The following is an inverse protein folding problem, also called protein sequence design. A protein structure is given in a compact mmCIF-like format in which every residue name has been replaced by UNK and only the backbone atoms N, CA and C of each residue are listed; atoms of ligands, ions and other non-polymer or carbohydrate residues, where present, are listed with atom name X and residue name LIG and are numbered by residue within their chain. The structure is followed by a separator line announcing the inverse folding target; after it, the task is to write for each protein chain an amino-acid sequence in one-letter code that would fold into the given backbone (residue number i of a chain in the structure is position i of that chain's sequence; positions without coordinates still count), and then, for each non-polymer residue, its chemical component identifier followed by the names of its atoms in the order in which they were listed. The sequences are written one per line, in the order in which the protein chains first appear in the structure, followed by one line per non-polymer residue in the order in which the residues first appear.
data_IF_861133548397
#
_entry.id   IF_861133548397
#
_cell.length_a   1.000
_cell.length_b   1.000
_cell.length_c   1.000
_cell.angle_alpha   90.00
_cell.angle_beta   90.00
_cell.angle_gamma   90.00
#
_symmetry.space_group_name_H-M   'P 1'
#
loop_
_entity.id
_entity.type
_entity.pdbx_description
1 polymer ?
#
# COMPACT_ATOMS: atom_id res chain seq x y z
N UNK A 1 -18.36 -18.63 4.67
CA UNK A 1 -18.51 -19.57 5.87
C UNK A 1 -19.68 -20.40 5.40
N UNK A 2 -19.53 -21.21 6.00
CA UNK A 2 -21.57 -22.05 5.39
C UNK A 2 -22.03 -22.26 7.20
N UNK A 3 -23.07 -22.07 7.61
CA UNK A 3 -23.89 -22.44 8.40
C UNK A 3 -24.78 -23.08 8.42
N UNK A 4 -25.57 -23.90 9.33
CA UNK A 4 -26.96 -24.54 9.55
C UNK A 4 -27.76 -24.06 10.36
N UNK A 5 -28.67 -23.50 9.67
CA UNK A 5 -30.29 -23.34 10.45
C UNK A 5 -30.59 -24.34 11.48
N UNK A 6 -31.22 -24.11 12.87
CA UNK A 6 -31.93 -25.10 13.69
C UNK A 6 -33.06 -26.50 12.92
N UNK A 7 -33.76 -25.73 11.98
CA UNK A 7 -34.23 -26.67 10.86
C UNK A 7 -33.30 -27.41 9.58
N UNK A 8 -31.96 -27.38 9.67
CA UNK A 8 -31.28 -27.76 9.26
C UNK A 8 -31.16 -27.14 7.47
N UNK A 9 -31.71 -25.82 7.64
CA UNK A 9 -31.31 -25.15 6.09
C UNK A 9 -30.33 -24.14 6.36
N UNK A 10 -28.90 -25.02 4.92
CA UNK A 10 -28.28 -24.51 4.94
C UNK A 10 -27.88 -23.02 4.55
N UNK A 11 -27.00 -22.25 4.84
CA UNK A 11 -27.01 -20.55 4.23
C UNK A 11 -25.21 -20.46 4.19
N UNK A 12 -24.85 -19.12 3.05
CA UNK A 12 -23.37 -19.03 3.61
C UNK A 12 -23.32 -17.93 3.70
N UNK A 13 -22.53 -16.69 4.68
CA UNK A 13 -22.17 -15.66 4.73
C UNK A 13 -21.08 -15.32 3.98
N UNK A 14 -21.05 -14.98 2.84
CA UNK A 14 -19.97 -14.17 1.88
C UNK A 14 -19.82 -12.95 2.46
N UNK A 15 -18.25 -12.84 2.56
CA UNK A 15 -17.76 -11.47 2.55
C UNK A 15 -17.05 -10.92 1.49
N UNK A 16 -16.94 -9.70 0.89
CA UNK A 16 -16.28 -9.57 -0.16
C UNK A 16 -14.83 -8.39 0.25
N UNK A 17 -13.48 -8.65 0.27
CA UNK A 17 -12.65 -7.69 0.84
C UNK A 17 -12.39 -6.92 -0.51
N UNK A 18 -13.58 -5.42 -0.13
CA UNK A 18 -13.04 -3.98 -0.44
C UNK A 18 -12.62 -3.13 0.92
N UNK A 19 -12.21 -2.24 0.55
CA UNK A 19 -11.80 -1.17 1.64
C UNK A 19 -12.59 -1.01 3.13
N UNK A 20 -13.26 -1.88 3.20
CA UNK A 20 -13.87 -1.65 4.54
C UNK A 20 -14.91 -3.24 4.89
N UNK A 21 -14.55 -4.18 4.32
CA UNK A 21 -14.96 -5.39 4.21
C UNK A 21 -16.45 -5.43 4.62
N UNK A 22 -17.36 -4.52 4.30
CA UNK A 22 -18.58 -3.76 4.82
C UNK A 22 -20.10 -4.70 4.13
N UNK A 23 -19.18 -5.67 2.85
CA UNK A 23 -20.14 -6.34 2.27
C UNK A 23 -20.28 -7.99 2.90
N UNK A 24 -21.35 -7.92 3.74
CA UNK A 24 -22.05 -9.57 3.65
C UNK A 24 -22.94 -9.57 3.10
N UNK A 25 -22.96 -10.99 2.46
CA UNK A 25 -24.05 -11.27 1.54
C UNK A 25 -24.37 -13.01 2.30
N UNK A 26 -25.50 -13.05 2.23
CA UNK A 26 -25.96 -14.36 2.83
C UNK A 26 -26.56 -14.92 1.19
N UNK A 27 -26.08 -15.94 1.25
CA UNK A 27 -26.69 -17.12 -0.04
C UNK A 27 -27.39 -18.61 0.74
N UNK A 28 -28.19 -18.71 0.21
CA UNK A 28 -29.23 -19.80 0.39
C UNK A 28 -28.99 -20.55 -0.68
N UNK A 29 -28.76 -21.92 -0.79
CA UNK A 29 -28.73 -22.61 -1.91
C UNK A 29 -30.07 -23.69 -2.16
N UNK A 30 -30.93 -23.80 -1.47
CA UNK A 30 -31.55 -24.51 -1.34
C UNK A 30 -32.78 -23.36 -2.51
N UNK A 31 -32.51 -22.29 -2.14
CA UNK A 31 -33.56 -21.30 -2.73
C UNK A 31 -33.22 -20.47 -3.98
N UNK A 32 -31.70 -20.77 -4.18
CA UNK A 32 -31.03 -19.91 -5.17
C UNK A 32 -31.37 -18.33 -4.58
N UNK A 33 -31.47 -17.92 -3.45
CA UNK A 33 -31.43 -16.92 -2.91
C UNK A 33 -30.41 -16.03 -2.61
N UNK A 34 -29.98 -15.09 -2.92
CA UNK A 34 -29.03 -14.13 -2.52
C UNK A 34 -29.14 -12.90 -1.80
N UNK A 35 -29.24 -12.44 -0.22
CA UNK A 35 -29.78 -11.74 0.25
C UNK A 35 -28.24 -10.59 0.46
N UNK A 36 -28.82 -9.10 0.28
CA UNK A 36 -27.71 -8.23 0.64
C UNK A 36 -27.90 -7.77 1.60
N UNK A 37 -27.05 -7.80 2.21
CA UNK A 37 -27.00 -7.10 4.32
C UNK A 37 -26.93 -5.71 3.99
N UNK A 38 -26.09 -4.97 3.23
CA UNK A 38 -25.64 -3.67 2.91
C UNK A 38 -26.63 -3.26 1.81
N UNK A 39 -26.16 -1.53 1.44
CA UNK A 39 -27.21 -1.14 0.43
C UNK A 39 -25.99 0.07 0.47
N UNK A 40 -24.63 -0.36 0.33
CA UNK A 40 -23.46 0.46 0.37
C UNK A 40 -23.48 1.03 -1.15
N UNK A 41 -23.28 2.48 -1.19
CA UNK A 41 -23.13 3.51 -2.74
C UNK A 41 -21.56 2.73 -2.79
N UNK A 42 -21.39 2.36 -2.65
CA UNK A 42 -19.43 1.60 -3.32
C UNK A 42 -19.86 0.43 -4.07
N UNK A 43 -20.63 -0.32 -3.76
CA UNK A 43 -21.44 -1.56 -4.05
C UNK A 43 -21.00 -1.36 -5.77
N UNK A 44 -20.18 -2.85 -5.85
CA UNK A 44 -20.26 -3.39 -7.04
C UNK A 44 -21.72 -3.61 -7.40
N UNK A 45 -22.45 -3.79 -9.30
CA UNK A 45 -23.95 -3.53 -9.38
C UNK A 45 -24.22 -5.80 -9.05
N UNK A 46 -25.30 -5.45 -8.91
CA UNK A 46 -26.10 -7.19 -8.48
C UNK A 46 -25.26 -8.03 -8.98
N UNK A 47 -25.05 -7.36 -10.61
CA UNK A 47 -24.41 -8.93 -11.37
C UNK A 47 -22.50 -9.08 -10.82
N UNK A 48 -22.18 -8.65 -10.01
CA UNK A 48 -21.05 -8.89 -9.57
C UNK A 48 -20.70 -9.52 -8.34
N UNK A 49 -21.99 -9.35 -7.71
CA UNK A 49 -22.23 -10.12 -6.44
C UNK A 49 -22.84 -11.44 -6.82
N UNK A 50 -23.54 -11.54 -8.08
CA UNK A 50 -23.85 -12.85 -8.48
C UNK A 50 -22.60 -13.47 -9.01
N UNK A 51 -21.84 -12.66 -9.42
CA UNK A 51 -20.16 -13.70 -10.35
C UNK A 51 -19.51 -14.25 -9.01
N UNK A 52 -19.58 -13.19 -8.49
CA UNK A 52 -18.88 -14.16 -6.46
C UNK A 52 -19.45 -15.45 -6.25
N UNK A 53 -21.17 -15.47 -5.96
CA UNK A 53 -21.88 -16.64 -5.84
C UNK A 53 -21.47 -17.88 -6.92
N UNK A 54 -21.32 -17.49 -8.24
CA UNK A 54 -21.25 -18.23 -9.24
C UNK A 54 -20.16 -19.10 -9.07
N UNK A 55 -19.02 -18.57 -8.77
CA UNK A 55 -17.52 -18.48 -8.66
C UNK A 55 -17.66 -19.44 -7.46
N UNK A 56 -18.08 -19.26 -6.21
CA UNK A 56 -18.36 -20.20 -5.22
C UNK A 56 -18.68 -21.65 -6.02
N UNK A 57 -19.45 -21.34 -6.44
CA UNK A 57 -21.13 -22.71 -6.88
C UNK A 57 -20.20 -23.38 -7.82
N UNK A 58 -19.17 -22.47 -8.88
CA UNK A 58 -17.87 -23.12 -9.77
C UNK A 58 -17.33 -24.20 -8.56
N UNK A 59 -16.42 -23.22 -7.75
CA UNK A 59 -15.14 -24.17 -7.28
C UNK A 59 -15.80 -24.92 -6.69
N UNK A 60 -17.16 -25.33 -5.38
CA UNK A 60 -17.76 -26.54 -5.00
C UNK A 60 -17.92 -27.45 -5.49
N UNK A 61 -18.62 -27.21 -7.27
CA UNK A 61 -18.82 -28.34 -7.78
C UNK A 61 -17.80 -28.85 -8.18
N UNK A 62 -16.71 -28.28 -9.06
CA UNK A 62 -15.63 -28.86 -9.53
C UNK A 62 -14.85 -29.49 -8.82
N UNK A 63 -14.69 -29.04 -7.38
CA UNK A 63 -13.78 -29.60 -6.11
C UNK A 63 -15.08 -30.84 -5.59
N UNK A 64 -15.73 -30.97 -5.55
CA UNK A 64 -17.03 -31.47 -4.88
C UNK A 64 -16.59 -32.76 -3.39
N UNK A 65 -15.69 -33.05 -4.12
CA UNK A 65 -14.85 -34.44 -3.72
C UNK A 65 -14.18 -33.88 -2.58
N UNK A 66 -13.40 -32.70 -2.42
CA UNK A 66 -12.62 -31.90 -1.43
C UNK A 66 -13.45 -31.47 -0.65
N UNK A 67 -14.91 -30.34 -1.01
CA UNK A 67 -15.42 -29.52 -0.46
C UNK A 67 -16.33 -30.97 0.58
N UNK A 68 -16.59 -32.01 0.72
CA UNK A 68 -17.15 -33.12 0.84
C UNK A 68 -16.27 -33.71 2.18
N UNK A 69 -15.11 -33.64 2.23
CA UNK A 69 -14.14 -34.54 2.92
C UNK A 69 -13.72 -33.04 3.78
N UNK A 70 -13.72 -31.97 3.22
CA UNK A 70 -13.68 -30.72 4.37
C UNK A 70 -15.15 -30.68 5.09
N UNK A 71 -16.47 -30.49 4.80
CA UNK A 71 -17.19 -30.25 5.91
C UNK A 71 -17.32 -31.76 6.21
N UNK A 72 -17.15 -33.01 6.35
CA UNK A 72 -17.41 -34.11 7.24
C UNK A 72 -16.55 -34.66 7.74
N UNK A 73 -15.36 -33.60 7.61
CA UNK A 73 -14.03 -33.63 8.83
C UNK A 73 -14.39 -33.14 9.75
N UNK A 74 -14.56 -34.32 10.92
CA UNK A 74 -14.92 -34.07 12.33
C UNK A 74 -13.48 -33.07 13.58
N UNK A 75 -12.47 -32.89 12.87
CA UNK A 75 -11.37 -32.77 12.99
C UNK A 75 -11.56 -30.85 13.34
N UNK A 76 -11.52 -30.33 14.51
CA UNK A 76 -11.60 -28.89 14.43
C UNK A 76 -10.79 -28.03 13.31
N UNK A 77 -11.38 -27.24 12.97
CA UNK A 77 -10.96 -26.56 12.09
C UNK A 77 -9.53 -25.44 12.14
N UNK A 78 -8.42 -25.60 11.39
CA UNK A 78 -7.55 -25.08 11.94
C UNK A 78 -8.01 -23.20 11.68
N UNK A 79 -7.38 -22.14 12.04
CA UNK A 79 -8.09 -21.13 12.33
C UNK A 79 -6.73 -20.42 10.90
N UNK A 80 -6.99 -19.71 9.57
CA UNK A 80 -5.54 -19.31 9.23
C UNK A 80 -6.60 -17.63 8.65
N UNK A 81 -5.69 -17.02 8.56
CA UNK A 81 -5.74 -15.72 7.64
C UNK A 81 -5.21 -15.58 6.28
N UNK A 82 -5.56 -15.04 5.17
CA UNK A 82 -4.78 -14.46 3.83
C UNK A 82 -4.54 -12.99 4.00
N UNK A 83 -3.37 -12.76 3.46
CA UNK A 83 -2.43 -11.30 3.31
C UNK A 83 -1.45 -11.03 2.13
N UNK A 84 -1.19 -10.20 1.73
CA UNK A 84 -0.98 -9.60 0.36
C UNK A 84 -1.43 -9.33 -0.63
N UNK A 85 -2.41 -9.23 -0.79
CA UNK A 85 -4.00 -9.21 -2.22
C UNK A 85 -3.97 -7.59 -2.71
N UNK A 86 -3.63 -7.03 -2.26
CA UNK A 86 -3.84 -5.32 -2.13
C UNK A 86 -2.59 -4.92 -2.49
N UNK A 87 -2.69 -3.86 -3.45
CA UNK A 87 -2.05 -2.88 -3.89
C UNK A 87 -1.41 -1.76 -2.37
N UNK A 88 0.05 -2.04 -2.32
CA UNK A 88 0.77 -1.25 -1.18
C UNK A 88 0.02 -0.28 -0.39
N UNK A 89 -0.77 0.73 -0.44
CA UNK A 89 -1.93 1.41 0.05
C UNK A 89 -2.78 0.66 1.10
N UNK A 90 -3.85 -0.35 -0.04
CA UNK A 90 -4.31 -0.83 0.62
C UNK A 90 -4.06 -2.60 1.44
N UNK A 91 -2.94 -2.94 1.36
CA UNK A 91 -1.92 -3.60 1.67
C UNK A 91 -1.48 -2.92 3.35
N UNK A 92 -0.79 -1.45 3.68
CA UNK A 92 -0.81 -1.43 4.51
C UNK A 92 -2.08 -1.39 5.47
N UNK A 93 -3.19 -0.16 4.71
CA UNK A 93 -4.22 0.53 5.26
C UNK A 93 -5.49 -0.64 5.52
N UNK A 94 -5.28 -1.98 5.08
CA UNK A 94 -6.33 -2.77 5.19
C UNK A 94 -5.78 -3.95 6.01
N UNK A 95 -5.13 -4.54 5.55
CA UNK A 95 -3.96 -6.02 6.02
C UNK A 95 -3.10 -5.67 6.93
N UNK A 96 -2.52 -4.98 6.74
CA UNK A 96 -1.31 -4.71 8.01
C UNK A 96 -2.12 -4.44 9.52
N UNK A 97 -2.70 -3.50 9.57
CA UNK A 97 -3.83 -2.72 10.48
C UNK A 97 -4.64 -3.88 11.12
N UNK A 98 -5.24 -4.98 10.08
CA UNK A 98 -5.65 -5.84 10.55
C UNK A 98 -4.95 -7.29 11.52
N UNK A 99 -4.11 -7.29 10.51
CA UNK A 99 -2.74 -7.98 11.46
C UNK A 99 -2.49 -7.52 12.72
N UNK A 100 -2.47 -5.92 12.85
CA UNK A 100 -1.83 -5.12 14.08
C UNK A 100 -2.86 -5.06 14.83
N UNK A 101 -4.19 -5.36 14.89
CA UNK A 101 -5.18 -5.15 15.73
C UNK A 101 -5.43 -6.77 16.56
N UNK A 102 -5.22 -7.51 15.53
CA UNK A 102 -4.93 -9.06 16.22
C UNK A 102 -3.27 -8.75 17.19
N UNK A 103 -1.97 -8.53 17.07
CA UNK A 103 -1.06 -8.40 17.99
C UNK A 103 -1.54 -7.40 19.31
N UNK A 104 -2.04 -6.24 18.99
CA UNK A 104 -2.21 -5.48 19.87
C UNK A 104 -3.57 -6.01 20.69
N UNK A 105 -4.68 -6.71 20.33
CA UNK A 105 -5.06 -7.75 21.52
C UNK A 105 -4.67 -8.78 22.09
N UNK A 106 -3.69 -8.97 21.54
CA UNK A 106 -2.31 -10.53 22.02
C UNK A 106 -3.60 -11.74 21.95
N UNK A 107 -3.92 -11.49 20.45
CA UNK A 107 -4.41 -13.13 19.98
C UNK A 107 -4.16 -13.02 18.32
N UNK A 108 -3.07 -12.44 18.43
CA UNK A 108 -1.81 -13.16 16.93
C UNK A 108 -1.82 -14.15 16.61
N UNK A 109 -1.74 -15.05 17.82
CA UNK A 109 -1.19 -16.24 18.11
C UNK A 109 -2.25 -17.41 17.90
N UNK A 110 -3.69 -16.86 17.72
CA UNK A 110 -4.69 -17.88 17.42
C UNK A 110 -4.88 -18.28 15.83
N UNK A 111 -3.46 -17.26 15.23
CA UNK A 111 -3.96 -17.65 13.71
C UNK A 111 -2.73 -18.57 13.31
N UNK A 112 -3.15 -20.52 13.24
CA UNK A 112 -2.26 -20.93 13.17
C UNK A 112 -1.20 -20.96 11.48
N UNK A 113 -2.23 -20.45 10.95
CA UNK A 113 -1.45 -20.38 9.27
C UNK A 113 -2.16 -18.85 9.00
N UNK A 114 -1.03 -18.41 8.15
CA UNK A 114 -1.16 -17.62 7.31
C UNK A 114 -0.63 -17.53 5.70
N UNK A 115 -1.55 -17.54 4.75
CA UNK A 115 -1.71 -17.48 3.46
C UNK A 115 -1.06 -16.38 2.71
N UNK A 116 0.35 -16.32 2.42
CA UNK A 116 0.81 -15.00 1.99
C UNK A 116 0.37 -15.29 0.09
N UNK A 117 0.06 -13.88 0.17
CA UNK A 117 0.22 -13.61 -1.42
C UNK A 117 1.53 -13.02 -1.99
N UNK A 118 1.02 -13.08 -3.19
CA UNK A 118 2.14 -11.66 -3.87
C UNK A 118 2.90 -10.65 -3.50
N UNK A 119 1.88 -9.97 -2.66
CA UNK A 119 1.95 -8.44 -2.60
C UNK A 119 2.12 -8.19 -0.94
N UNK A 120 3.72 -8.66 -0.71
CA UNK A 120 4.16 -8.65 0.82
C UNK A 120 5.00 -7.72 0.84
N UNK A 121 5.07 -6.20 1.06
CA UNK A 121 5.53 -4.97 0.79
C UNK A 121 6.78 -4.96 1.80
N UNK A 122 6.61 -5.61 3.22
CA UNK A 122 6.98 -5.22 3.84
C UNK A 122 7.99 -6.49 4.87
N UNK A 123 7.67 -7.40 4.12
CA UNK A 123 8.02 -8.63 4.35
C UNK A 123 7.27 -8.99 6.24
N UNK A 124 6.08 -9.47 6.15
CA UNK A 124 5.05 -9.95 7.21
C UNK A 124 5.83 -9.92 8.55
N UNK A 125 7.35 -11.37 8.39
CA UNK A 125 8.05 -12.22 9.38
C UNK A 125 9.45 -11.30 9.62
N UNK A 126 9.36 -9.96 9.23
CA UNK A 126 10.93 -8.52 9.65
C UNK A 126 9.21 -7.91 10.39
N UNK A 127 8.33 -7.61 10.57
CA UNK A 127 7.77 -6.80 10.92
C UNK A 127 6.77 -7.55 12.43
N UNK A 128 6.56 -8.89 12.40
CA UNK A 128 6.19 -9.70 12.72
C UNK A 128 6.77 -10.78 13.25
N UNK A 129 7.87 -10.59 13.72
CA UNK A 129 8.62 -12.12 13.98
C UNK A 129 8.66 -13.04 15.09
N UNK A 130 7.43 -12.18 15.91
CA UNK A 130 6.52 -13.68 16.65
C UNK A 130 5.76 -14.12 16.11
N UNK A 131 5.76 -14.41 14.83
CA UNK A 131 5.12 -15.22 13.84
C UNK A 131 6.08 -16.48 13.51
N UNK A 132 5.38 -17.39 14.32
CA UNK A 132 6.41 -18.58 13.64
C UNK A 132 6.65 -18.96 12.25
N UNK A 133 7.98 -19.22 11.46
CA UNK A 133 8.04 -19.57 10.69
C UNK A 133 7.33 -20.70 9.53
N UNK A 134 7.03 -21.32 10.56
CA UNK A 134 6.32 -22.72 9.67
C UNK A 134 4.75 -22.69 9.60
N UNK A 135 4.47 -21.51 10.16
CA UNK A 135 3.13 -20.67 9.68
C UNK A 135 3.02 -19.67 8.94
N UNK A 136 4.04 -19.35 8.37
CA UNK A 136 3.66 -18.76 6.61
C UNK A 136 3.98 -19.69 5.68
N UNK A 137 2.43 -19.34 4.90
CA UNK A 137 2.58 -20.12 3.75
C UNK A 137 2.34 -19.44 2.64
N UNK A 138 3.24 -18.93 2.19
CA UNK A 138 3.88 -18.06 0.61
C UNK A 138 3.14 -19.38 -0.42
N UNK A 139 1.75 -19.25 -0.83
CA UNK A 139 1.07 -19.83 -2.07
C UNK A 139 0.36 -18.87 -2.79
N UNK A 140 0.56 -19.59 -4.50
CA UNK A 140 0.31 -18.53 -5.69
C UNK A 140 -1.64 -18.37 -5.24
N UNK A 141 -2.38 -18.04 -5.12
CA UNK A 141 -3.51 -17.74 -5.21
C UNK A 141 -4.42 -18.55 -6.06
N UNK A 142 -4.28 -19.04 -6.71
CA UNK A 142 -5.07 -20.23 -7.64
C UNK A 142 -5.11 -21.32 -6.94
N UNK A 143 -3.74 -22.08 -5.95
CA UNK A 143 -3.98 -22.84 -5.17
C UNK A 143 -4.47 -22.33 -3.63
N UNK A 144 -4.87 -21.48 -3.51
CA UNK A 144 -5.29 -20.73 -1.98
C UNK A 144 -6.32 -22.02 -1.56
N UNK A 145 -7.69 -22.32 -2.47
CA UNK A 145 -8.90 -23.08 -2.79
C UNK A 145 -8.16 -23.99 -2.04
N UNK A 146 -7.64 -25.18 -2.96
CA UNK A 146 -7.51 -26.43 -2.40
C UNK A 146 -6.45 -26.51 -1.47
N UNK A 147 -5.78 -25.78 -0.93
CA UNK A 147 -4.80 -25.59 0.26
C UNK A 147 -5.72 -25.39 1.76
N UNK A 148 -6.96 -24.74 1.53
CA UNK A 148 -8.03 -24.33 2.30
C UNK A 148 -8.03 -25.72 2.92
N UNK A 149 -9.36 -26.19 1.81
CA UNK A 149 -10.08 -27.34 1.98
C UNK A 149 -9.22 -28.65 2.21
N UNK A 150 -7.73 -29.05 1.59
CA UNK A 150 -6.57 -30.32 1.97
C UNK A 150 -6.79 -30.09 3.80
N UNK A 151 -5.93 -28.82 4.09
CA UNK A 151 -5.67 -28.23 5.14
C UNK A 151 -6.64 -28.56 6.58
N UNK A 152 -7.81 -28.42 6.35
CA UNK A 152 -9.00 -28.31 7.42
C UNK A 152 -8.92 -26.79 8.04
N UNK A 153 -8.98 -25.90 6.89
CA UNK A 153 -8.60 -24.66 7.66
C UNK A 153 -9.87 -23.87 7.35
N UNK A 154 -10.24 -22.99 8.39
CA UNK A 154 -11.50 -22.15 8.36
C UNK A 154 -10.38 -20.52 8.29
N UNK A 155 -10.65 -19.59 7.26
CA UNK A 155 -9.90 -18.82 6.59
C UNK A 155 -10.67 -17.70 7.18
N UNK A 156 -10.30 -16.85 8.02
CA UNK A 156 -10.71 -15.76 8.66
C UNK A 156 -9.75 -14.22 8.04
N UNK A 157 -10.48 -13.64 6.76
CA UNK A 157 -9.77 -12.47 6.51
C UNK A 157 -9.68 -10.96 7.64
N UNK A 158 -8.53 -10.84 7.66
CA UNK A 158 -8.14 -9.43 8.96
C UNK A 158 -8.02 -8.58 8.44
N UNK A 159 -9.23 -7.50 8.81
CA UNK A 159 -8.57 -6.08 8.02
C UNK A 159 -8.95 -5.08 9.31
N UNK A 160 -8.32 -4.07 9.14
CA UNK A 160 -8.99 -2.96 9.72
C UNK A 160 -8.71 -1.64 9.24
N UNK A 161 -8.85 -0.39 9.40
CA UNK A 161 -8.81 0.73 8.08
C UNK A 161 -7.79 2.05 9.30
N UNK A 162 -6.90 1.81 10.49
CA UNK A 162 -6.50 2.73 11.43
C UNK A 162 -4.98 2.38 11.43
N UNK A 163 -4.14 3.40 10.70
CA UNK A 163 -2.61 3.35 11.07
C UNK A 163 -2.79 3.60 12.44
N UNK A 164 -2.38 2.68 13.47
CA UNK A 164 -1.94 2.81 14.58
C UNK A 164 0.01 3.56 14.34
N UNK A 165 0.31 4.28 15.20
CA UNK A 165 2.05 4.46 15.69
C UNK A 165 3.03 2.91 16.25
N UNK A 166 2.00 2.23 16.25
CA UNK A 166 3.42 1.40 17.25
C UNK A 166 2.78 0.09 15.40
N UNK A 167 2.37 0.35 14.48
CA UNK A 167 2.64 -0.66 13.41
C UNK A 167 3.72 0.53 12.50
N UNK A 168 3.07 1.13 12.71
CA UNK A 168 4.83 1.99 11.78
C UNK A 168 6.14 1.72 12.19
N UNK A 169 6.28 2.10 13.13
CA UNK A 169 7.37 1.64 14.28
C UNK A 169 7.71 0.28 14.12
N UNK A 170 6.73 -0.95 14.02
CA UNK A 170 7.28 -2.29 13.65
C UNK A 170 7.64 -2.05 12.25
N UNK A 171 6.89 -1.51 11.27
CA UNK A 171 7.20 -1.47 9.93
C UNK A 171 8.94 -1.05 9.66
N UNK A 172 9.00 0.12 10.20
CA UNK A 172 9.99 0.90 10.21
C UNK A 172 10.93 -0.10 10.68
N UNK A 173 10.94 -0.75 11.84
CA UNK A 173 11.97 -1.73 12.56
C UNK A 173 12.09 -3.05 11.89
N UNK A 174 11.27 -3.26 11.41
CA UNK A 174 11.24 -4.70 10.12
C UNK A 174 11.86 -4.44 9.08
N UNK A 175 11.67 -3.45 8.91
CA UNK A 175 12.31 -3.08 7.27
C UNK A 175 13.60 -2.52 7.40
N UNK A 176 14.29 -1.73 8.97
CA UNK A 176 15.68 -1.74 8.51
C UNK A 176 16.34 -2.85 8.93
N UNK A 177 16.14 -3.32 9.67
CA UNK A 177 16.60 -4.96 10.20
C UNK A 177 16.61 -5.90 8.27
N UNK A 178 16.06 -5.99 7.71
CA UNK A 178 16.49 -6.61 6.51
C UNK A 178 16.88 -5.79 5.38
N UNK A 179 17.30 -4.33 5.46
CA UNK A 179 18.03 -3.51 4.48
C UNK A 179 18.99 -3.49 4.65
N UNK A 180 19.75 -3.47 3.42
CA UNK A 180 21.23 -3.91 3.44
C UNK A 180 22.39 -3.14 3.78
N UNK A 181 23.59 -3.49 4.31
CA UNK A 181 24.05 -2.37 5.11
C UNK A 181 24.81 -1.28 4.04
N UNK A 182 24.39 -1.68 2.82
CA UNK A 182 24.88 -0.42 2.04
C UNK A 182 24.24 0.24 2.19
N UNK A 183 22.95 0.41 2.23
CA UNK A 183 21.88 0.88 2.29
C UNK A 183 21.73 2.24 3.60
N UNK A 184 21.62 0.96 4.41
CA UNK A 184 21.78 1.95 5.82
C UNK A 184 22.86 3.01 6.16
N UNK A 185 24.33 2.65 5.51
CA UNK A 185 25.24 3.72 4.94
C UNK A 185 25.06 4.60 4.51
N UNK A 186 24.47 4.99 3.69
CA UNK A 186 23.88 5.62 2.16
C UNK A 186 23.09 6.72 3.25
N UNK A 187 22.03 6.22 3.71
CA UNK A 187 20.96 6.86 4.83
C UNK A 187 21.42 7.67 5.66
N UNK A 188 22.90 6.97 6.43
CA UNK A 188 23.73 8.06 7.48
C UNK A 188 24.51 8.68 7.21
N UNK A 189 24.98 8.60 6.06
CA UNK A 189 25.29 9.88 5.20
C UNK A 189 24.41 10.82 4.62
N UNK A 190 23.03 10.38 3.84
CA UNK A 190 22.39 11.66 3.65
C UNK A 190 21.78 12.38 4.88
N UNK A 191 21.74 11.56 6.25
CA UNK A 191 20.86 12.36 7.16
C UNK A 191 21.73 13.51 7.70
N UNK A 192 23.20 14.00 6.88
CA UNK A 192 24.14 15.04 7.42
C UNK A 192 23.87 16.07 6.84
N UNK A 193 23.06 16.47 5.80
CA UNK A 193 22.05 16.85 4.66
C UNK A 193 20.85 17.84 5.39
N UNK A 194 20.59 19.06 5.21
CA UNK A 194 19.66 19.81 5.78
C UNK A 194 19.11 20.79 4.83
N UNK A 195 17.68 20.63 4.36
CA UNK A 195 16.63 19.99 4.28
C UNK A 195 17.56 19.11 3.51
N UNK A 196 17.29 17.50 3.79
CA UNK A 196 17.13 16.26 2.99
C UNK A 196 15.48 16.28 2.48
N UNK A 197 15.41 16.41 1.19
CA UNK A 197 14.71 16.68 0.38
C UNK A 197 13.92 15.02 -0.35
N UNK A 198 12.46 14.42 -0.64
CA UNK A 198 12.42 13.51 -0.69
C UNK A 198 11.72 13.91 -1.90
N UNK A 199 11.87 13.29 -3.22
CA UNK A 199 10.89 13.45 -4.42
C UNK A 199 10.15 12.22 -4.98
N UNK A 200 9.00 11.84 -4.56
CA UNK A 200 8.80 10.96 -5.25
C UNK A 200 7.88 11.00 -6.61
N UNK A 201 8.96 10.46 -7.69
CA UNK A 201 8.66 10.15 -9.12
C UNK A 201 7.59 9.55 -9.01
N UNK A 202 7.00 9.87 -11.06
CA UNK A 202 6.15 8.97 -11.32
C UNK A 202 5.76 9.03 -12.87
N UNK A 203 5.71 8.22 -13.77
CA UNK A 203 5.80 8.42 -15.07
C UNK A 203 4.66 7.68 -16.01
N UNK A 204 3.78 7.04 -15.53
CA UNK A 204 2.50 5.81 -16.14
C UNK A 204 1.76 7.04 -16.12
N UNK A 205 0.71 7.58 -15.34
CA UNK A 205 -0.23 7.72 -15.12
C UNK A 205 -0.56 8.89 -13.98
N UNK A 206 -1.16 10.29 -13.85
CA UNK A 206 -1.37 11.49 -12.54
C UNK A 206 0.22 11.53 -12.32
N UNK A 207 0.75 12.11 -13.06
CA UNK A 207 2.06 12.41 -13.03
C UNK A 207 1.93 13.77 -13.51
N UNK A 208 3.41 14.71 -13.09
CA UNK A 208 3.31 15.82 -12.78
C UNK A 208 4.34 15.85 -14.86
N UNK A 209 3.83 16.45 -15.93
CA UNK A 209 4.75 16.22 -17.63
C UNK A 209 5.89 17.33 -17.14
N UNK A 210 5.58 18.28 -16.29
CA UNK A 210 7.03 19.22 -16.50
C UNK A 210 8.33 18.66 -14.96
N UNK A 211 7.52 17.40 -14.38
CA UNK A 211 8.43 17.03 -13.54
C UNK A 211 9.90 17.38 -13.33
N UNK A 212 10.96 16.83 -14.57
CA UNK A 212 12.20 16.57 -14.47
C UNK A 212 12.71 18.58 -14.19
N UNK A 213 11.89 19.53 -15.15
CA UNK A 213 12.25 20.85 -15.29
C UNK A 213 11.97 21.66 -13.88
N UNK A 214 10.67 21.36 -13.50
CA UNK A 214 9.85 21.75 -11.90
C UNK A 214 10.48 21.11 -10.67
N UNK A 215 11.42 20.25 -10.62
CA UNK A 215 11.97 19.64 -9.13
C UNK A 215 13.54 20.60 -9.14
N UNK A 216 14.08 20.47 -10.75
CA UNK A 216 15.70 21.16 -10.96
C UNK A 216 15.05 22.59 -10.32
N UNK A 217 14.16 23.20 -10.63
CA UNK A 217 13.68 24.80 -10.54
C UNK A 217 13.59 24.84 -8.67
N UNK A 218 13.28 23.99 -8.48
CA UNK A 218 12.79 23.72 -6.87
C UNK A 218 14.22 23.43 -6.15
N UNK A 219 14.87 22.49 -6.26
CA UNK A 219 16.00 22.01 -6.04
C UNK A 219 17.39 23.74 -5.68
N UNK A 220 17.17 23.96 -7.18
CA UNK A 220 18.23 24.70 -7.57
C UNK A 220 17.62 26.18 -6.78
N UNK A 221 16.71 26.24 -6.76
CA UNK A 221 16.06 27.33 -5.57
C UNK A 221 16.49 27.77 -4.53
N UNK A 222 16.04 26.31 -3.59
CA UNK A 222 16.05 26.21 -2.37
C UNK A 222 18.16 25.90 -1.89
N UNK A 223 18.50 25.70 -3.08
CA UNK A 223 19.60 25.53 -2.86
C UNK A 223 20.67 26.81 -2.32
N UNK A 224 20.01 28.07 -3.01
CA UNK A 224 20.43 29.24 -2.87
C UNK A 224 20.22 29.48 -0.82
N UNK A 225 19.52 29.56 -0.24
CA UNK A 225 19.07 29.24 1.29
C UNK A 225 20.27 28.22 1.96
N UNK A 226 19.99 27.32 1.49
CA UNK A 226 20.60 25.60 2.25
C UNK A 226 21.41 25.27 1.45
N UNK A 227 22.74 25.39 1.46
CA UNK A 227 23.82 24.96 0.68
C UNK A 227 23.86 23.73 0.92
N UNK A 228 23.80 22.92 2.35
CA UNK A 228 23.90 21.36 2.38
C UNK A 228 22.66 20.87 2.47
N UNK A 229 21.38 21.24 1.84
CA UNK A 229 20.72 20.46 1.32
C UNK A 229 20.71 18.98 0.62
N UNK A 230 20.34 18.19 0.59
CA UNK A 230 20.27 16.59 0.02
C UNK A 230 19.33 16.35 -0.54
N UNK A 231 19.12 15.86 -1.48
CA UNK A 231 18.45 15.32 -2.56
C UNK A 231 17.82 13.45 -2.35
N UNK A 232 16.84 12.85 -2.34
CA UNK A 232 16.73 11.97 -2.26
C UNK A 232 15.39 11.63 -3.94
N UNK A 233 15.39 10.55 -4.52
CA UNK A 233 14.80 10.35 -5.62
C UNK A 233 13.99 9.21 -5.19
N UNK A 234 12.71 8.67 -5.27
CA UNK A 234 11.95 7.81 -4.82
C UNK A 234 11.12 7.82 -5.90
N UNK A 235 10.71 6.29 -6.67
CA UNK A 235 9.38 5.80 -7.24
C UNK A 235 9.45 4.46 -7.17
N UNK A 236 9.28 3.68 -8.36
CA UNK A 236 9.16 2.42 -8.31
C UNK A 236 9.79 1.47 -7.75
N UNK A 237 9.32 0.82 -6.52
CA UNK A 237 10.06 -0.36 -5.74
C UNK A 237 10.16 -1.06 -5.84
N UNK A 238 11.05 -2.56 -6.25
CA UNK A 238 11.04 -3.91 -6.19
C UNK A 238 10.35 -4.40 -4.93
N UNK A 239 9.48 -5.65 -5.25
CA UNK A 239 8.64 -6.85 -3.82
C UNK A 239 9.83 -7.51 -3.63
N UNK A 240 9.74 -8.18 -2.43
CA UNK A 240 10.59 -9.23 -2.07
C UNK A 240 9.42 -10.10 -1.07
N UNK A 241 8.81 -11.53 -1.22
CA UNK A 241 7.99 -12.09 -0.79
C UNK A 241 9.06 -13.48 -0.08
N UNK A 242 8.91 -12.51 1.44
CA UNK A 242 10.09 -13.64 2.38
C UNK A 242 11.37 -13.55 1.39
N UNK A 243 11.86 -14.49 0.92
CA UNK A 243 13.62 -14.75 0.54
C UNK A 243 13.54 -14.43 -0.85
N UNK A 244 12.21 -14.08 -1.89
CA UNK A 244 12.46 -14.49 -3.21
C UNK A 244 11.85 -13.23 -3.79
N UNK A 245 12.67 -12.29 -4.70
CA UNK A 245 12.33 -11.25 -5.13
C UNK A 245 11.75 -11.27 -6.40
N UNK A 246 10.26 -10.54 -6.34
CA UNK A 246 8.80 -10.76 -7.34
C UNK A 246 9.26 -10.34 -8.46
N UNK A 247 9.97 -10.87 -9.71
CA UNK A 247 10.20 -10.46 -10.92
C UNK A 247 9.40 -10.31 -11.85
N UNK A 248 9.01 -8.98 -12.09
CA UNK A 248 7.91 -7.95 -12.89
C UNK A 248 8.75 -7.12 -13.77
N UNK A 249 8.31 -7.92 -15.37
CA UNK A 249 8.91 -6.85 -16.27
C UNK A 249 8.21 -5.11 -16.13
N UNK A 250 7.26 -5.11 -16.40
CA UNK A 250 6.22 -4.04 -16.17
C UNK A 250 6.98 -2.66 -14.89
N UNK A 251 7.90 -3.88 -13.57
CA UNK A 251 8.44 -3.11 -12.75
C UNK A 251 9.71 -2.36 -13.00
N UNK A 252 10.55 -3.59 -13.73
CA UNK A 252 11.43 -2.84 -14.44
C UNK A 252 11.67 -1.77 -15.69
N UNK A 253 10.84 -1.88 -16.22
CA UNK A 253 10.21 -1.16 -17.55
C UNK A 253 9.86 0.57 -16.76
N UNK A 254 9.21 0.39 -15.64
CA UNK A 254 9.17 1.71 -14.36
C UNK A 254 9.82 2.23 -14.55
N UNK A 255 10.59 1.64 -13.41
CA UNK A 255 12.07 2.08 -12.52
C UNK A 255 13.15 2.34 -13.96
N UNK A 256 13.48 1.71 -15.06
CA UNK A 256 13.86 2.40 -16.08
C UNK A 256 13.57 3.70 -16.71
N UNK A 257 12.28 4.33 -16.75
CA UNK A 257 11.72 4.75 -17.19
C UNK A 257 11.93 6.37 -16.08
N UNK A 258 11.36 6.16 -14.90
CA UNK A 258 11.88 7.09 -13.81
C UNK A 258 13.49 7.41 -13.68
N UNK A 259 14.18 6.15 -13.72
CA UNK A 259 15.41 6.68 -14.00
C UNK A 259 15.93 7.72 -14.75
N UNK A 260 15.27 7.45 -16.15
CA UNK A 260 16.05 8.85 -17.07
C UNK A 260 14.87 10.14 -16.58
N UNK A 261 14.13 9.98 -15.56
CA UNK A 261 13.32 11.49 -15.35
C UNK A 261 14.65 11.91 -14.34
N UNK A 262 15.12 10.96 -13.51
CA UNK A 262 16.24 11.54 -12.92
C UNK A 262 17.31 12.19 -13.33
N UNK A 263 17.72 11.32 -14.60
CA UNK A 263 18.76 12.13 -15.42
C UNK A 263 18.75 13.00 -16.08
N UNK A 264 17.13 13.42 -16.42
CA UNK A 264 17.01 14.71 -16.61
C UNK A 264 17.36 15.84 -15.76
N UNK A 265 16.61 15.54 -14.61
CA UNK A 265 16.52 16.38 -12.88
C UNK A 265 18.20 16.38 -13.12
N UNK A 266 18.85 15.60 -12.64
CA UNK A 266 20.77 15.70 -12.52
C UNK A 266 21.14 16.64 -13.72
N UNK A 267 20.70 16.52 -15.11
CA UNK A 267 21.46 17.40 -16.04
C UNK A 267 20.82 19.02 -16.27
N UNK A 268 20.20 19.28 -15.17
CA UNK A 268 19.56 20.82 -14.71
C UNK A 268 20.15 21.43 -12.78
N UNK A 269 20.77 20.19 -12.64
CA UNK A 269 21.02 20.79 -11.62
C UNK A 269 22.29 21.61 -11.52
N UNK A 270 22.50 22.58 -10.18
CA UNK A 270 23.85 23.28 -10.04
C UNK A 270 24.54 21.80 -9.56
N UNK A 271 25.79 22.42 -9.70
CA UNK A 271 26.62 20.96 -9.62
C UNK A 271 26.92 20.80 -7.69
N UNK A 272 27.26 20.01 -7.40
CA UNK A 272 27.51 19.42 -6.19
C UNK A 272 26.42 19.31 -4.48
N UNK A 273 25.18 18.91 -5.20
CA UNK A 273 24.31 19.41 -4.48
C UNK A 273 23.96 17.88 -4.93
N UNK A 274 23.92 17.01 -3.15
CA UNK A 274 24.19 15.48 -2.71
C UNK A 274 23.07 14.75 -3.13
N UNK A 275 22.72 14.05 -4.14
CA UNK A 275 21.75 13.39 -4.27
C UNK A 275 21.59 11.68 -4.17
N UNK A 276 20.86 11.22 -3.82
CA UNK A 276 20.52 9.71 -3.64
C UNK A 276 19.38 8.73 -4.76
N UNK A 277 19.69 7.82 -5.28
CA UNK A 277 18.49 7.70 -5.73
C UNK A 277 18.00 5.99 -5.31
N UNK A 278 16.68 6.14 -4.58
CA UNK A 278 16.27 5.07 -4.23
C UNK A 278 15.06 4.37 -5.52
N UNK A 279 15.31 4.80 -6.74
CA UNK A 279 14.51 4.24 -7.53
C UNK A 279 14.87 2.96 -7.74
N UNK A 280 13.82 1.54 -7.87
CA UNK A 280 14.06 -0.08 -7.77
C UNK A 280 14.65 -0.02 -6.44
N UNK A 281 15.00 0.38 -5.56
CA UNK A 281 15.19 -0.32 -4.46
C UNK A 281 14.33 -1.23 -3.59
N UNK A 282 14.44 -1.75 -3.10
CA UNK A 282 12.73 -2.78 -2.13
C UNK A 282 12.61 -1.82 -1.63
N UNK A 283 11.02 -2.51 -1.17
CA UNK A 283 10.28 -1.45 -0.84
C UNK A 283 10.25 -1.13 0.79
N UNK A 284 11.03 -2.29 1.23
CA UNK A 284 11.32 -1.99 2.76
C UNK A 284 12.75 -1.07 2.53
N UNK A 285 13.39 -0.94 1.83
CA UNK A 285 14.23 0.48 2.29
C UNK A 285 14.22 1.50 1.63
N UNK A 286 12.94 1.74 0.81
CA UNK A 286 12.26 3.16 0.58
C UNK A 286 11.23 2.87 2.11
N UNK A 287 11.20 2.81 2.66
CA UNK A 287 10.26 3.02 3.82
C UNK A 287 11.12 3.48 5.36
N UNK A 288 12.92 2.89 5.19
CA UNK A 288 13.48 3.24 5.95
C UNK A 288 14.37 4.60 5.49
N UNK A 289 14.58 4.80 3.96
CA UNK A 289 15.00 6.71 3.68
C UNK A 289 13.91 7.30 4.21
N UNK A 290 12.19 6.94 3.86
CA UNK A 290 11.27 7.97 4.19
C UNK A 290 11.16 8.42 5.59
N UNK A 291 11.72 7.32 6.71
CA UNK A 291 11.77 7.76 8.27
C UNK A 291 13.00 8.31 8.35
N UNK A 292 13.91 8.85 7.22
CA UNK A 292 14.94 9.59 7.16
C UNK A 292 15.22 10.73 6.97
N UNK A 293 14.20 10.99 6.18
CA UNK A 293 14.33 12.70 5.44
C UNK A 293 13.46 13.43 6.10
N UNK A 294 13.58 14.86 5.69
CA UNK A 294 12.78 16.06 6.87
C UNK A 294 11.52 16.81 5.82
N UNK A 295 11.67 16.58 4.46
CA UNK A 295 10.56 16.56 3.82
C UNK A 295 10.46 16.29 2.59
N UNK A 296 8.95 15.69 2.16
CA UNK A 296 8.45 15.13 1.09
C UNK A 296 7.95 16.27 -0.20
N UNK A 297 7.96 15.84 -1.22
CA UNK A 297 7.15 16.19 -2.00
C UNK A 297 6.99 14.99 -3.15
N UNK A 298 5.06 14.63 -3.75
CA UNK A 298 4.90 13.91 -4.24
C UNK A 298 3.62 13.99 -4.65
N UNK A 299 3.53 13.17 -6.21
CA UNK A 299 1.90 13.41 -6.53
C UNK A 299 0.96 12.48 -5.58
N UNK A 300 -0.10 12.79 -5.69
CA UNK A 300 -1.05 11.96 -4.90
C UNK A 300 -1.35 10.76 -5.39
N UNK A 301 -1.30 9.46 -4.78
CA UNK A 301 -1.62 8.05 -4.45
C UNK A 301 -0.86 7.05 -4.09
N UNK A 302 -0.53 6.02 -4.12
CA UNK A 302 0.34 5.08 -3.27
C UNK A 302 1.59 5.17 -2.65
N UNK A 303 2.36 6.11 -3.39
CA UNK A 303 4.10 6.59 -2.92
C UNK A 303 3.77 7.25 -1.49
N UNK A 304 2.49 7.96 -1.34
CA UNK A 304 2.35 8.73 -0.32
C UNK A 304 2.37 7.48 1.15
N UNK A 305 2.13 6.44 0.98
CA UNK A 305 2.01 5.23 1.81
C UNK A 305 3.43 5.32 2.61
N UNK A 306 4.57 5.74 2.40
CA UNK A 306 5.76 5.58 3.05
C UNK A 306 5.82 6.92 3.74
N UNK A 307 5.88 8.09 3.36
CA UNK A 307 5.94 9.52 4.02
C UNK A 307 4.89 9.42 4.97
N UNK A 308 3.75 9.71 4.50
CA UNK A 308 2.56 9.86 5.30
C UNK A 308 2.02 8.83 6.30
N UNK A 309 1.68 7.37 6.17
CA UNK A 309 1.50 6.93 6.71
C UNK A 309 1.96 5.76 7.73
N UNK A 310 3.53 5.68 6.90
CA UNK A 310 4.25 5.09 7.88
C UNK A 310 5.48 6.01 8.80
N UNK A 311 5.89 6.81 7.97
CA UNK A 311 6.96 7.45 8.18
C UNK A 311 6.57 9.50 8.78
N UNK A 312 5.50 9.29 8.49
CA UNK A 312 4.52 10.82 9.17
C UNK A 312 5.33 12.06 8.88
N UNK A 313 5.98 12.04 8.15
CA UNK A 313 6.47 13.11 7.33
C UNK A 313 6.25 14.85 7.10
N UNK A 314 6.13 15.76 7.20
CA UNK A 314 5.12 16.88 6.89
C UNK A 314 6.13 17.16 5.09
N UNK A 315 5.07 17.43 4.07
CA UNK A 315 6.02 17.43 2.71
C UNK A 315 4.47 18.35 1.97
N UNK A 316 4.55 18.01 1.02
CA UNK A 316 3.54 18.54 0.20
C UNK A 316 3.10 17.66 -1.22
N UNK A 317 1.69 17.72 -1.41
CA UNK A 317 1.54 16.88 -2.75
C UNK A 317 0.51 17.54 -3.32
N UNK A 318 1.44 17.36 -4.61
CA UNK A 318 0.74 17.60 -5.92
C UNK A 318 -0.45 16.65 -6.98
N UNK A 319 -0.96 17.20 -7.51
CA UNK A 319 -1.76 15.58 -8.14
C UNK A 319 -3.11 16.60 -9.40
N UNK A 320 -3.60 16.12 -10.43
CA UNK A 320 -4.31 16.57 -10.80
C UNK A 320 -6.10 17.07 -10.33
N UNK A 321 -6.33 17.96 -11.05
CA UNK A 321 -7.70 18.56 -10.44
C UNK A 321 -8.66 17.95 -10.04
N UNK A 322 -8.90 16.39 -10.19
CA UNK A 322 -9.55 15.19 -10.14
C UNK A 322 -9.15 14.87 -8.45
N UNK A 323 -7.95 14.75 -8.58
CA UNK A 323 -7.55 14.23 -7.19
C UNK A 323 -7.41 15.08 -6.33
N UNK A 324 -7.02 16.08 -6.21
CA UNK A 324 -6.81 17.68 -5.12
C UNK A 324 -8.53 17.59 -5.03
N UNK A 325 -8.99 17.35 -5.79
CA UNK A 325 -10.86 17.67 -5.68
C UNK A 325 -11.86 17.15 -4.82
N UNK A 326 -11.54 15.79 -4.75
CA UNK A 326 -12.25 14.99 -3.69
C UNK A 326 -12.08 15.58 -2.58
N UNK A 327 -12.54 16.04 -1.92
CA UNK A 327 -12.89 16.86 -0.22
C UNK A 327 -12.68 14.94 0.50
N UNK A 328 -13.02 14.13 0.23
CA UNK A 328 -13.06 12.69 0.57
C UNK A 328 -11.66 12.08 0.39
N UNK A 329 -10.96 12.19 -0.03
CA UNK A 329 -9.69 11.75 -0.21
C UNK A 329 -8.77 12.38 0.13
N UNK A 330 -8.86 13.63 0.25
CA UNK A 330 -7.77 14.65 1.50
C UNK A 330 -8.05 14.09 2.86
N UNK A 331 -9.54 13.55 3.04
CA UNK A 331 -9.65 13.51 4.60
C UNK A 331 -9.00 12.06 4.96
N UNK A 332 -8.93 11.09 4.05
CA UNK A 332 -8.75 9.40 3.77
C UNK A 332 -7.32 9.53 4.94
N UNK A 333 -6.10 10.27 3.92
CA UNK A 333 -4.67 10.15 4.92
C UNK A 333 -4.67 10.45 5.81
N UNK A 334 -5.60 11.60 6.54
CA UNK A 334 -5.31 12.38 7.53
C UNK A 334 -5.87 11.34 8.82
N UNK A 335 -7.41 10.64 8.29
CA UNK A 335 -8.31 10.41 9.58
C UNK A 335 -7.96 8.62 9.38
N UNK A 336 -6.82 8.22 8.53
CA UNK A 336 -6.39 6.71 9.21
C UNK A 336 -5.62 6.34 9.88
N UNK A 337 -4.50 7.68 10.15
CA UNK A 337 -3.72 7.66 10.65
C UNK A 337 -3.34 8.23 11.99
N UNK A 338 -2.91 7.49 13.28
CA UNK A 338 -2.74 8.29 14.42
C UNK A 338 -1.85 9.27 14.12
N UNK A 339 -2.05 10.40 15.05
CA UNK A 339 -1.23 11.73 14.91
C UNK A 339 -0.97 12.05 13.44
N UNK A 340 -1.25 12.12 12.43
CA UNK A 340 -1.13 12.55 11.20
C UNK A 340 -0.59 13.90 11.16
N UNK A 341 0.14 14.04 10.75
CA UNK A 341 0.84 15.79 9.97
C UNK A 341 0.28 15.70 8.89
N UNK A 342 -0.68 16.81 8.77
CA UNK A 342 -1.25 17.52 7.39
C UNK A 342 -0.06 17.52 6.55
N UNK A 343 0.13 17.32 5.39
CA UNK A 343 0.75 18.03 3.69
C UNK A 343 0.27 19.01 3.46
N UNK A 344 1.11 19.93 2.95
CA UNK A 344 0.68 20.88 1.97
C UNK A 344 -0.41 20.84 0.69
N UNK A 345 -1.34 21.06 0.17
CA UNK A 345 -1.80 20.70 -1.05
C UNK A 345 -1.66 21.81 -1.88
N UNK A 346 -1.50 21.50 -3.41
CA UNK A 346 -0.98 22.30 -4.13
C UNK A 346 -2.55 23.11 -4.61
N UNK A 347 -2.74 24.13 -4.75
CA UNK A 347 -3.89 24.70 -5.30
C UNK A 347 -4.28 23.81 -6.35
N UNK A 348 -5.58 23.93 -6.78
CA UNK A 348 -6.42 23.39 -8.07
C UNK A 348 -5.96 24.83 -8.97
N UNK A 349 -5.74 25.61 -8.57
CA UNK A 349 -5.38 26.97 -9.62
C UNK A 349 -3.99 27.25 -9.90
N UNK A 350 -3.07 26.12 -9.40
CA UNK A 350 -1.56 25.99 -9.31
C UNK A 350 -1.57 24.66 -10.67
N UNK A 351 -2.48 23.77 -10.95
CA UNK A 351 -2.53 22.65 -11.64
C UNK A 351 -3.23 22.85 -13.00
N UNK A 352 -2.62 22.36 -14.31
CA UNK A 352 -2.98 22.65 -15.58
C UNK A 352 -3.60 20.63 -15.50
N UNK A 353 -4.58 20.36 -16.26
CA UNK A 353 -4.69 19.12 -16.18
C UNK A 353 -4.09 18.88 -18.11
N UNK A 354 -3.48 17.84 -18.01
CA UNK A 354 -2.92 17.06 -19.19
C UNK A 354 -3.55 15.57 -19.90
N UNK A 355 -4.18 15.40 -20.86
CA UNK A 355 -4.72 14.36 -21.67
C UNK A 355 -6.30 14.14 -20.95
N UNK A 356 -6.34 12.72 -20.90
CA UNK A 356 -7.84 12.42 -20.67
C UNK A 356 -8.33 12.74 -19.37
N UNK A 357 -9.54 13.49 -19.36
CA UNK A 357 -10.32 13.79 -18.09
C UNK A 357 -10.48 13.14 -17.14
N UNK A 358 -10.41 13.47 -15.56
CA UNK A 358 -10.90 12.55 -14.60
C UNK A 358 -9.48 12.13 -13.82
N UNK A 359 -9.94 11.03 -13.07
CA UNK A 359 -8.68 11.00 -12.16
C UNK A 359 -7.51 10.19 -12.54
N UNK A 360 -7.63 10.00 -13.76
CA UNK A 360 -6.28 9.02 -14.08
C UNK A 360 -5.51 10.43 -15.06
N UNK A 361 -5.90 11.43 -15.39
CA UNK A 361 -5.01 12.49 -16.12
C UNK A 361 -3.58 13.02 -15.56
N UNK A 362 -2.71 13.17 -16.49
CA UNK A 362 -1.85 13.71 -16.01
C UNK A 362 -1.96 15.38 -15.69
N UNK A 363 -1.00 16.06 -15.52
CA UNK A 363 -1.19 17.45 -15.52
C UNK A 363 0.21 17.90 -15.41
N UNK A 364 0.22 19.47 -15.26
CA UNK A 364 1.22 20.34 -15.33
C UNK A 364 0.98 21.02 -13.62
N UNK A 365 2.09 21.54 -13.17
CA UNK A 365 1.96 22.24 -11.81
C UNK A 365 2.91 23.69 -11.80
N UNK A 366 2.60 24.22 -11.08
CA UNK A 366 3.19 25.55 -10.93
C UNK A 366 4.69 25.00 -9.84
N UNK A 367 5.43 24.92 -10.46
CA UNK A 367 6.81 24.80 -9.54
C UNK A 367 7.18 25.61 -8.72
N UNK A 368 6.93 26.76 -8.81
CA UNK A 368 6.67 28.10 -7.72
C UNK A 368 5.71 27.99 -6.39
N UNK A 369 4.89 27.53 -7.15
CA UNK A 369 3.68 27.09 -5.77
C UNK A 369 4.28 26.05 -5.05
N UNK A 370 4.90 24.93 -5.20
CA UNK A 370 5.29 23.87 -4.83
C UNK A 370 6.58 24.30 -3.40
N UNK A 371 7.42 24.90 -4.81
CA UNK A 371 8.87 26.14 -3.90
C UNK A 371 8.44 26.68 -2.62
N UNK A 372 7.24 27.45 -2.37
CA UNK A 372 7.03 28.39 -1.62
C UNK A 372 6.17 27.67 -0.46
N UNK A 373 5.34 26.45 -0.69
CA UNK A 373 4.83 25.55 0.73
C UNK A 373 6.04 24.87 1.34
N UNK A 374 7.21 23.85 0.38
CA UNK A 374 8.01 23.42 0.84
C UNK A 374 9.38 24.53 1.54
N UNK A 375 9.31 25.76 1.44
CA UNK A 375 9.88 26.78 1.88
C UNK A 375 9.53 26.89 3.23
N UNK A 376 7.83 27.12 3.25
CA UNK A 376 7.60 27.19 4.55
C UNK A 376 7.81 26.13 5.91
N UNK A 377 7.31 25.01 4.94
CA UNK A 377 7.70 23.80 5.70
C UNK A 377 9.15 23.77 6.59
N UNK A 378 9.94 24.36 5.75
CA UNK A 378 11.79 24.06 6.08
C UNK A 378 12.01 24.88 6.89
N UNK A 379 11.28 26.59 6.74
CA UNK A 379 11.50 27.45 7.91
C UNK A 379 11.06 26.93 9.15
N UNK A 380 9.45 26.10 8.98
CA UNK A 380 9.45 25.38 10.50
C UNK A 380 10.33 24.94 11.57
N UNK A 381 11.11 23.98 10.73
CA UNK A 381 12.27 23.10 11.31
C UNK A 381 12.92 24.11 12.28
#
# INVERSE_FOLDING_TARGET
YRFVGGDGEVFYVMGEGGMRFARIVVYFPKLELIVRLEKSNWGKNVEEVEKVVNWFKGYAVSDWGLVRAYLLNEEPKKVATIFGLYVIGHNLWNEYTGIHSLYDAGILNKIESFFIGPNDFFNIESVYPEIPRENIKRIPLSQIWEAILTGNYCVIPVFDIFVREGLAEKIYEGSARISSPAVLEEIETAKKHFPLLWFNLRVHRRFWVSQGEGIANIVNRLYEDFPNLGVVFDGWSRVKVGDVVVENRETEEAIAKENKVVEQILSLLKPNIPTYNTIGCMTYESVVWAYNIDVFIGPFGSGLTYVTWIANKPGVVHGNTSSLGGKGELIDLLTYRERAIKPAFISKDDIVDRGNSGMSSNYDCNWEAVYNEVLKIVKSF
#
